data_IF_406751812924
#
_entry.id   IF_406751812924
#
_cell.length_a   1.000
_cell.length_b   1.000
_cell.length_c   1.000
_cell.angle_alpha   90.00
_cell.angle_beta   90.00
_cell.angle_gamma   90.00
#
_symmetry.space_group_name_H-M   'P 1'
#
loop_
_entity.id
_entity.type
_entity.pdbx_description
1 polymer ?
#
# COMPACT_ATOMS: atom_id res chain seq x y z
N UNK A 1 -19.90 -7.68 15.64
CA UNK A 1 -18.76 -7.21 15.08
C UNK A 1 -18.67 -8.04 13.93
N UNK A 2 -18.61 -7.60 13.20
CA UNK A 2 -18.29 -8.25 11.44
C UNK A 2 -17.14 -7.75 11.22
N UNK A 3 -15.99 -9.28 10.83
CA UNK A 3 -14.94 -9.23 11.03
C UNK A 3 -14.25 -8.26 9.02
N UNK A 4 -13.34 -7.59 9.28
CA UNK A 4 -12.95 -7.35 7.78
C UNK A 4 -12.69 -7.83 6.84
N UNK A 5 -13.77 -7.81 5.28
CA UNK A 5 -13.81 -8.66 4.29
C UNK A 5 -12.88 -8.15 3.47
N UNK A 6 -11.47 -8.59 3.51
CA UNK A 6 -10.85 -8.06 2.65
C UNK A 6 -10.52 -7.61 1.25
N UNK A 7 -11.62 -9.23 0.51
CA UNK A 7 -11.80 -8.60 -0.95
C UNK A 7 -12.85 -7.51 -0.91
N UNK A 8 -13.64 -7.26 -0.10
CA UNK A 8 -15.10 -5.88 -0.24
C UNK A 8 -13.66 -4.94 -0.32
N UNK A 9 -12.97 -4.48 0.69
CA UNK A 9 -11.96 -3.84 0.62
C UNK A 9 -11.34 -3.37 -0.76
N UNK A 10 -10.26 -4.48 -1.01
CA UNK A 10 -9.70 -4.30 -2.14
C UNK A 10 -10.92 -4.20 -3.53
N UNK A 11 -11.64 -4.36 -3.70
CA UNK A 11 -12.48 -4.15 -4.69
C UNK A 11 -12.91 -2.65 -4.60
N UNK A 12 -13.01 -2.05 -3.67
CA UNK A 12 -13.84 -0.82 -3.08
C UNK A 12 -12.23 0.37 -3.29
N UNK A 13 -11.03 -0.20 -3.22
CA UNK A 13 -9.76 0.55 -3.25
C UNK A 13 -9.85 0.47 -4.98
N UNK A 14 -10.16 -0.52 -6.01
CA UNK A 14 -10.03 -0.52 -7.52
C UNK A 14 -11.54 0.63 -7.37
N UNK A 15 -12.40 0.41 -7.09
CA UNK A 15 -13.39 1.50 -7.67
C UNK A 15 -14.22 1.66 -6.73
N UNK A 16 -14.20 2.41 -6.46
CA UNK A 16 -14.43 3.50 -4.64
C UNK A 16 -15.93 3.64 -4.83
N UNK A 17 -17.38 2.99 -3.94
CA UNK A 17 -18.05 3.03 -4.25
C UNK A 17 -19.05 4.71 -4.07
N UNK A 18 -18.09 5.86 -3.10
CA UNK A 18 -18.37 6.84 -3.41
C UNK A 18 -17.31 7.83 -3.68
N UNK A 19 -17.33 9.07 -3.51
CA UNK A 19 -16.68 9.99 -3.83
C UNK A 19 -14.95 10.32 -2.64
N UNK A 20 -13.90 10.13 -3.76
CA UNK A 20 -12.98 10.68 -2.49
C UNK A 20 -12.79 12.00 -2.22
N UNK A 21 -12.88 11.87 -0.47
CA UNK A 21 -13.34 13.10 0.15
C UNK A 21 -12.03 13.45 1.06
N UNK A 22 -11.94 14.84 1.42
CA UNK A 22 -10.95 14.93 2.67
C UNK A 22 -11.51 14.44 4.20
N UNK A 23 -11.35 13.85 4.60
CA UNK A 23 -11.98 12.79 6.06
C UNK A 23 -10.92 14.19 6.89
N UNK A 24 -11.37 15.17 8.08
CA UNK A 24 -11.04 15.76 8.99
C UNK A 24 -11.94 15.22 10.16
N UNK A 25 -10.70 14.68 11.20
CA UNK A 25 -11.41 14.79 12.68
C UNK A 25 -12.06 16.04 13.24
N UNK A 26 -13.58 15.74 13.55
CA UNK A 26 -14.14 16.70 13.91
C UNK A 26 -14.03 16.44 15.75
N UNK A 27 -13.10 17.25 16.29
CA UNK A 27 -13.14 16.87 17.85
C UNK A 27 -13.63 18.15 18.39
N UNK A 28 -14.74 18.22 19.20
CA UNK A 28 -15.36 19.08 19.82
C UNK A 28 -14.22 20.00 20.73
N UNK A 29 -14.34 21.11 19.73
CA UNK A 29 -13.30 22.32 20.45
C UNK A 29 -12.23 22.25 20.11
N UNK A 30 -11.65 22.04 19.06
CA UNK A 30 -10.23 21.54 18.11
C UNK A 30 -10.73 21.93 16.87
N UNK A 31 -10.32 22.60 16.60
CA UNK A 31 -9.84 22.99 14.86
C UNK A 31 -9.25 22.03 14.00
N UNK A 32 -10.64 21.54 12.32
CA UNK A 32 -10.78 20.40 12.04
C UNK A 32 -9.06 20.00 11.34
N UNK A 33 -8.71 18.76 11.66
CA UNK A 33 -7.05 18.00 11.56
C UNK A 33 -7.78 17.33 10.56
N UNK A 34 -7.12 17.57 9.44
CA UNK A 34 -6.95 16.56 8.03
C UNK A 34 -6.35 15.18 8.42
N UNK A 35 -7.13 14.04 8.62
CA UNK A 35 -6.47 13.15 8.63
C UNK A 35 -5.72 12.06 7.56
N UNK A 36 -6.25 12.64 6.25
CA UNK A 36 -6.19 11.99 5.49
C UNK A 36 -7.51 12.23 4.08
N UNK A 37 -7.54 11.92 3.01
CA UNK A 37 -8.18 11.57 1.81
C UNK A 37 -9.11 9.73 1.83
N UNK A 38 -10.10 9.68 0.91
CA UNK A 38 -10.65 8.45 1.43
C UNK A 38 -12.23 8.82 1.19
N UNK A 39 -12.88 7.96 1.58
CA UNK A 39 -14.32 7.99 1.28
C UNK A 39 -15.05 6.96 2.08
N UNK A 40 -16.87 7.72 2.34
CA UNK A 40 -17.41 7.17 3.50
C UNK A 40 -18.54 6.38 2.57
N UNK A 41 -18.23 4.67 3.75
CA UNK A 41 -19.55 4.14 3.37
C UNK A 41 -20.76 4.31 4.17
N UNK A 42 -21.97 4.24 3.66
CA UNK A 42 -22.96 4.19 4.70
C UNK A 42 -23.14 2.67 5.21
N UNK A 43 -23.56 2.91 6.84
CA UNK A 43 -24.01 1.14 7.08
C UNK A 43 -25.61 1.93 7.58
N UNK A 44 -26.36 0.76 7.01
CA UNK A 44 -27.91 0.83 7.49
C UNK A 44 -28.19 0.64 8.34
N UNK A 45 -28.76 1.27 9.93
CA UNK A 45 -29.02 1.38 11.39
C UNK A 45 -29.83 1.84 12.12
N UNK A 46 -30.80 0.83 11.06
CA UNK A 46 -32.40 0.82 11.93
C UNK A 46 -32.92 -0.56 12.92
N UNK A 47 -32.96 -0.54 14.17
CA UNK A 47 -33.15 -1.32 14.75
C UNK A 47 -34.73 -1.16 15.22
N UNK A 48 -35.41 -2.20 15.71
CA UNK A 48 -36.69 -2.17 15.92
C UNK A 48 -36.78 -2.55 17.44
N UNK A 49 -37.17 -2.41 18.20
CA UNK A 49 -37.40 -3.01 19.55
C UNK A 49 -38.55 -3.99 19.53
N UNK A 50 -38.56 -5.25 19.58
CA UNK A 50 -39.27 -6.57 19.52
C UNK A 50 -40.95 -6.08 20.38
N UNK A 51 -40.63 -5.62 22.14
CA UNK A 51 -41.59 -5.46 22.95
C UNK A 51 -42.37 -4.31 23.02
N UNK A 52 -41.43 -3.01 23.18
CA UNK A 52 -42.04 -1.74 22.71
C UNK A 52 -42.18 -0.98 21.45
N UNK A 53 -42.09 -2.15 20.16
CA UNK A 53 -42.18 -1.29 18.91
C UNK A 53 -41.58 0.01 18.82
N UNK A 54 -40.80 0.10 19.61
CA UNK A 54 -39.75 1.49 19.25
C UNK A 54 -39.08 1.30 18.07
N UNK A 55 -38.60 2.33 17.82
CA UNK A 55 -37.71 2.43 16.28
C UNK A 55 -36.53 3.46 16.85
N UNK A 56 -35.53 2.65 16.34
CA UNK A 56 -33.93 3.20 16.71
C UNK A 56 -33.40 4.07 15.77
N UNK A 57 -32.96 4.54 14.89
CA UNK A 57 -32.02 4.88 14.05
C UNK A 57 -30.91 5.65 14.37
N UNK A 58 -29.94 4.89 14.06
CA UNK A 58 -28.54 5.79 14.28
C UNK A 58 -27.95 5.72 13.17
N UNK A 59 -26.89 6.72 12.86
CA UNK A 59 -25.78 7.05 11.45
C UNK A 59 -24.39 5.92 11.56
N UNK A 60 -24.09 4.99 11.14
CA UNK A 60 -22.75 4.37 10.61
C UNK A 60 -22.27 4.62 9.90
N UNK A 61 -20.77 4.76 9.25
CA UNK A 61 -20.69 5.13 8.75
C UNK A 61 -19.12 4.23 8.47
N UNK A 62 -18.60 3.43 7.68
CA UNK A 62 -17.28 3.35 7.55
C UNK A 62 -16.25 3.84 7.09
N UNK A 63 -15.37 4.57 7.39
CA UNK A 63 -14.04 5.50 6.71
C UNK A 63 -12.74 4.81 6.39
N UNK A 64 -13.12 4.56 4.47
CA UNK A 64 -11.73 4.09 4.25
C UNK A 64 -10.66 5.05 4.15
N UNK A 65 -9.52 5.26 5.13
CA UNK A 65 -8.83 6.41 4.65
C UNK A 65 -7.35 6.01 4.22
N UNK A 66 -7.05 6.66 3.51
CA UNK A 66 -5.52 6.54 3.03
C UNK A 66 -5.05 7.17 3.81
N UNK A 67 -3.56 6.82 4.42
CA UNK A 67 -2.86 7.45 5.52
C UNK A 67 -2.07 8.22 5.26
N UNK A 68 -1.96 9.67 4.94
CA UNK A 68 -0.63 10.65 4.78
C UNK A 68 0.61 10.49 5.20
N UNK A 69 0.63 9.98 6.27
CA UNK A 69 2.04 9.67 7.23
C UNK A 69 2.68 8.68 6.91
N UNK A 70 1.73 7.07 6.44
CA UNK A 70 2.62 5.88 6.03
C UNK A 70 2.86 6.00 4.73
N UNK A 71 2.29 6.84 3.75
CA UNK A 71 2.40 6.47 2.18
C UNK A 71 3.81 7.72 2.18
N UNK A 72 3.96 8.63 2.81
CA UNK A 72 4.82 9.36 2.72
C UNK A 72 6.26 8.15 3.40
N UNK A 73 6.41 7.70 4.62
CA UNK A 73 6.93 6.70 4.76
C UNK A 73 7.51 5.80 3.82
N UNK A 74 6.54 5.36 3.10
CA UNK A 74 6.80 4.65 1.96
C UNK A 74 7.45 5.50 0.73
N UNK A 75 7.37 6.12 0.33
CA UNK A 75 7.87 7.26 -0.59
C UNK A 75 9.16 7.30 0.12
N UNK A 76 9.40 7.80 0.65
CA UNK A 76 11.07 7.94 1.65
C UNK A 76 11.80 6.68 1.68
N UNK A 77 11.31 5.81 1.42
CA UNK A 77 12.00 4.69 1.74
C UNK A 77 11.95 4.08 0.65
N UNK A 78 10.90 3.98 -0.55
CA UNK A 78 11.28 3.41 -1.88
C UNK A 78 12.42 4.62 -2.82
N UNK A 79 12.54 5.56 -2.61
CA UNK A 79 13.22 6.60 -2.91
C UNK A 79 14.61 6.37 -2.41
N UNK A 80 14.83 5.68 -1.15
CA UNK A 80 16.60 5.41 -0.33
C UNK A 80 16.89 4.38 -1.44
N UNK A 81 15.99 3.49 -1.76
CA UNK A 81 15.89 2.19 -2.07
C UNK A 81 16.71 2.40 -3.57
N UNK A 82 16.00 3.23 -4.33
CA UNK A 82 16.20 3.79 -5.79
C UNK A 82 17.69 4.48 -5.96
N UNK A 83 17.84 5.42 -5.10
CA UNK A 83 19.52 5.53 -5.03
C UNK A 83 19.99 5.26 -4.65
N UNK A 84 20.18 3.76 -3.96
CA UNK A 84 20.99 3.03 -3.62
C UNK A 84 21.17 1.69 -4.87
N UNK A 85 20.32 1.68 -5.62
CA UNK A 85 20.30 0.62 -6.96
C UNK A 85 21.19 1.86 -8.16
N UNK A 86 21.31 2.81 -7.79
CA UNK A 86 21.24 3.99 -8.90
C UNK A 86 22.94 3.70 -9.01
N UNK A 87 23.29 3.87 -7.66
CA UNK A 87 24.57 4.05 -7.32
C UNK A 87 25.40 2.80 -7.32
N UNK A 88 24.31 1.81 -6.91
CA UNK A 88 25.30 0.37 -7.43
C UNK A 88 25.20 -0.07 -8.99
N UNK A 89 24.39 0.62 -9.71
CA UNK A 89 24.91 0.53 -11.12
C UNK A 89 25.60 1.41 -11.84
N UNK A 90 25.58 2.73 -11.38
CA UNK A 90 26.99 3.11 -11.37
C UNK A 90 28.44 2.63 -11.30
N UNK A 91 28.23 2.19 -10.40
CA UNK A 91 29.81 1.38 -9.53
C UNK A 91 30.06 -0.01 -10.87
N UNK A 92 28.83 -0.60 -11.39
CA UNK A 92 28.95 -1.55 -12.13
C UNK A 92 29.56 -0.75 -13.75
N UNK A 93 29.18 0.34 -13.91
CA UNK A 93 29.66 0.69 -14.95
C UNK A 93 30.67 1.15 -15.01
N UNK A 94 31.81 1.32 -13.82
CA UNK A 94 32.84 1.84 -13.40
C UNK A 94 33.84 0.08 -13.42
N UNK A 95 33.32 -0.82 -13.67
CA UNK A 95 33.85 -2.12 -13.75
C UNK A 95 33.79 -2.99 -14.84
N UNK A 96 34.16 -1.97 -16.26
CA UNK A 96 34.10 -3.09 -17.30
C UNK A 96 35.06 -4.56 -16.83
N UNK A 97 34.36 -5.32 -17.06
CA UNK A 97 35.17 -6.59 -16.86
C UNK A 97 36.63 -6.64 -16.44
N UNK A 98 37.16 -6.39 -15.23
CA UNK A 98 38.57 -5.84 -14.92
C UNK A 98 39.60 -7.22 -15.74
N UNK A 99 38.86 -8.25 -16.07
CA UNK A 99 39.77 -9.40 -16.82
C UNK A 99 38.46 -10.42 -17.66
N UNK A 100 38.17 -9.90 -18.84
CA UNK A 100 37.39 -10.75 -20.17
C UNK A 100 38.09 -12.26 -19.61
N UNK A 101 39.23 -12.37 -19.59
CA UNK A 101 39.88 -13.46 -19.34
C UNK A 101 39.35 -14.15 -18.24
N UNK A 102 38.80 -13.55 -16.68
CA UNK A 102 38.85 -13.79 -15.61
C UNK A 102 37.15 -14.41 -16.04
N UNK A 103 36.64 -13.61 -16.77
CA UNK A 103 34.77 -13.51 -16.65
C UNK A 103 34.74 -14.72 -18.06
N UNK A 104 35.62 -15.20 -18.91
CA UNK A 104 35.28 -16.16 -19.84
C UNK A 104 35.40 -17.50 -19.05
N UNK A 105 36.76 -17.57 -17.96
CA UNK A 105 37.20 -18.76 -17.26
C UNK A 105 35.72 -19.37 -16.54
N UNK A 106 35.28 -18.18 -15.75
CA UNK A 106 34.03 -18.98 -14.85
C UNK A 106 33.31 -18.66 -15.60
N UNK A 107 32.83 -18.27 -16.70
CA UNK A 107 31.79 -18.75 -17.95
C UNK A 107 31.90 -20.06 -18.33
N UNK A 108 33.10 -20.74 -18.66
CA UNK A 108 33.46 -21.63 -19.26
C UNK A 108 33.67 -23.00 -18.05
N UNK A 109 34.20 -22.71 -16.57
CA UNK A 109 33.64 -23.42 -15.62
C UNK A 109 32.54 -23.88 -15.08
N UNK A 110 31.29 -22.88 -15.04
CA UNK A 110 29.44 -22.90 -14.99
C UNK A 110 28.65 -23.88 -15.83
N UNK A 111 29.68 -23.55 -17.55
CA UNK A 111 28.66 -24.31 -18.04
C UNK A 111 29.62 -25.57 -18.25
N UNK A 112 30.67 -26.30 -17.86
CA UNK A 112 31.05 -27.34 -17.42
C UNK A 112 30.47 -27.75 -16.55
N UNK A 113 30.40 -27.22 -15.17
CA UNK A 113 29.69 -27.66 -14.00
C UNK A 113 28.17 -28.21 -14.41
N UNK A 114 27.49 -27.43 -15.63
CA UNK A 114 26.21 -27.81 -16.14
C UNK A 114 26.44 -28.74 -17.40
N UNK A 115 26.97 -29.53 -17.53
CA UNK A 115 27.37 -30.16 -18.54
C UNK A 115 27.14 -29.48 -20.15
N UNK A 116 26.86 -28.23 -20.19
CA UNK A 116 26.85 -27.95 -21.38
C UNK A 116 27.61 -27.83 -22.63
N UNK A 117 28.80 -28.13 -22.19
CA UNK A 117 30.05 -28.02 -23.01
C UNK A 117 30.28 -29.26 -23.24
N UNK A 118 30.42 -29.30 -25.01
CA UNK A 118 31.21 -30.43 -25.87
C UNK A 118 32.48 -30.64 -25.87
#
# INVERSE_FOLDING_TARGET
MSQPRPKLLADWLSNPPNEMIKIVETEVGLGEKEIGSGFEVPLGSIWVDPESKKRYQWNERWLVVKSNALASRQIKGLGSRLIKGEEKLLSLQKRPGKDEKVLEQKVREALQKLGLTR
#
